data_IF_525901029452
#
_entry.id   IF_525901029452
#
_cell.length_a   1.000
_cell.length_b   1.000
_cell.length_c   1.000
_cell.angle_alpha   90.00
_cell.angle_beta   90.00
_cell.angle_gamma   90.00
#
_symmetry.space_group_name_H-M   'P 1'
#
loop_
_entity.id
_entity.type
_entity.pdbx_description
1 polymer ?
#
# COMPACT_ATOMS: atom_id res chain seq x y z
N UNK A 1 16.11 18.57 -8.11
CA UNK A 1 16.03 18.01 -6.83
C UNK A 1 14.77 17.74 -6.67
N UNK A 2 14.08 16.95 -6.47
CA UNK A 2 12.38 16.32 -5.85
C UNK A 2 12.50 16.97 -4.42
N UNK A 3 11.67 17.33 -3.91
CA UNK A 3 11.77 17.86 -2.65
C UNK A 3 11.33 16.29 -1.81
N UNK A 4 12.10 16.33 -0.84
CA UNK A 4 11.70 15.14 0.04
C UNK A 4 10.25 15.75 1.04
N UNK A 5 9.86 16.62 0.90
CA UNK A 5 8.55 16.86 1.91
C UNK A 5 6.97 17.26 0.55
N UNK A 6 5.81 17.41 1.05
CA UNK A 6 5.08 17.42 0.10
C UNK A 6 5.19 19.54 -0.32
N UNK A 7 5.31 19.71 -1.99
CA UNK A 7 5.26 21.16 -2.33
C UNK A 7 4.05 21.38 -2.06
N UNK A 8 4.22 22.61 -2.25
CA UNK A 8 2.14 23.52 -2.23
C UNK A 8 1.48 23.28 -3.22
N UNK A 9 2.28 22.88 -4.25
CA UNK A 9 1.29 22.50 -5.41
C UNK A 9 0.83 20.91 -5.00
N UNK A 10 1.47 20.08 -4.48
CA UNK A 10 1.15 19.14 -4.06
C UNK A 10 -0.52 19.24 -2.81
N UNK A 11 0.01 20.09 -2.11
CA UNK A 11 -1.09 20.55 -1.30
C UNK A 11 -2.09 20.98 -1.90
N UNK A 12 -2.39 21.83 -2.90
CA UNK A 12 -3.18 22.66 -3.56
C UNK A 12 -3.79 21.41 -4.23
N UNK A 13 -3.75 20.90 -4.90
CA UNK A 13 -4.54 19.19 -5.63
C UNK A 13 -4.79 18.71 -4.91
N UNK A 14 -4.40 18.10 -3.40
CA UNK A 14 -4.75 17.57 -2.51
C UNK A 14 -5.96 17.97 -2.24
N UNK A 15 -5.94 19.54 -1.73
CA UNK A 15 -7.01 19.70 -0.97
C UNK A 15 -8.56 20.35 -2.62
N UNK A 16 -8.35 20.30 -3.69
CA UNK A 16 -8.83 20.30 -5.01
C UNK A 16 -9.63 18.76 -4.92
N UNK A 17 -9.01 17.46 -4.48
CA UNK A 17 -9.25 16.34 -4.65
C UNK A 17 -8.99 15.63 -6.74
N UNK A 18 -7.95 16.87 -7.24
CA UNK A 18 -7.65 16.65 -8.69
C UNK A 18 -5.85 16.23 -8.23
N UNK A 19 -5.05 15.95 -7.37
CA UNK A 19 -4.04 14.96 -7.08
C UNK A 19 -3.98 13.22 -7.25
N UNK A 20 -4.10 12.76 -8.95
CA UNK A 20 -4.50 11.54 -9.49
C UNK A 20 -3.38 10.70 -8.99
N UNK A 21 -1.59 11.00 -8.48
CA UNK A 21 -0.80 10.67 -8.26
C UNK A 21 -0.77 10.37 -6.54
N UNK A 22 -0.92 11.20 -6.41
CA UNK A 22 -0.86 11.29 -4.20
C UNK A 22 -0.63 10.13 -3.42
N UNK A 23 -0.41 8.99 -4.35
CA UNK A 23 0.09 8.18 -3.43
C UNK A 23 1.79 8.17 -3.59
N UNK A 24 2.23 8.92 -4.41
CA UNK A 24 3.85 9.17 -4.24
C UNK A 24 4.30 10.14 -3.49
N UNK A 25 3.10 10.38 -2.85
CA UNK A 25 3.36 11.86 -1.92
C UNK A 25 2.89 11.20 -0.57
N UNK A 26 1.32 10.33 -0.15
CA UNK A 26 1.10 9.98 0.77
C UNK A 26 1.78 8.86 1.06
N UNK A 27 1.69 9.02 2.14
CA UNK A 27 2.36 7.26 3.04
C UNK A 27 4.03 6.68 3.21
N UNK A 28 4.75 6.06 3.12
CA UNK A 28 6.35 5.57 3.54
C UNK A 28 6.63 5.60 2.31
N UNK A 29 7.73 6.91 1.49
CA UNK A 29 8.81 6.59 1.13
C UNK A 29 10.16 7.05 0.87
N UNK A 30 10.69 5.87 0.44
CA UNK A 30 12.50 5.95 0.96
C UNK A 30 12.70 7.20 0.27
N UNK A 31 13.45 8.08 0.53
CA UNK A 31 13.71 9.23 -0.14
C UNK A 31 15.58 10.09 0.31
N UNK A 32 15.80 10.72 0.38
CA UNK A 32 17.13 11.54 1.09
C UNK A 32 16.67 12.89 1.71
N UNK A 33 16.93 13.27 2.53
CA UNK A 33 16.77 14.73 3.33
C UNK A 33 18.30 15.25 3.51
N UNK A 34 19.14 16.63 2.95
CA UNK A 34 19.99 17.10 3.30
C UNK A 34 21.47 15.92 3.28
N UNK A 35 21.45 15.00 2.47
CA UNK A 35 22.73 14.10 2.32
C UNK A 35 22.51 12.88 2.81
N UNK A 36 21.08 12.66 3.47
CA UNK A 36 21.10 11.84 4.62
C UNK A 36 19.47 10.54 4.08
N UNK A 37 19.79 9.71 3.95
CA UNK A 37 18.85 8.63 3.75
C UNK A 37 18.26 8.32 4.45
N UNK A 38 16.88 8.28 4.46
CA UNK A 38 15.24 7.53 5.19
C UNK A 38 13.96 7.46 4.75
N UNK A 39 13.32 7.99 5.72
CA UNK A 39 11.81 7.64 5.14
C UNK A 39 11.56 9.03 5.18
N UNK A 40 10.39 9.19 4.12
CA UNK A 40 9.57 9.94 4.31
C UNK A 40 7.90 9.32 4.58
N UNK A 41 7.23 10.39 5.58
CA UNK A 41 5.96 9.47 6.18
C UNK A 41 5.31 10.83 5.87
N UNK A 42 3.92 10.62 5.34
CA UNK A 42 2.98 11.57 5.27
C UNK A 42 1.59 11.24 5.18
N UNK A 43 0.16 11.73 5.77
CA UNK A 43 -0.94 11.32 6.36
C UNK A 43 -1.62 12.21 6.16
N UNK A 44 -3.05 12.24 6.05
CA UNK A 44 -3.83 13.08 6.22
C UNK A 44 -4.81 12.72 7.34
N UNK A 45 -4.79 13.93 8.41
CA UNK A 45 -4.94 13.59 9.59
C UNK A 45 -5.92 15.47 10.01
N UNK A 46 -6.98 16.10 9.47
CA UNK A 46 -6.90 16.90 9.25
C UNK A 46 -7.41 17.32 10.88
N UNK A 47 -7.89 17.10 11.65
CA UNK A 47 -8.58 16.69 13.09
C UNK A 47 -7.91 16.52 14.06
N UNK A 48 -6.65 16.10 13.72
CA UNK A 48 -5.25 15.72 15.15
C UNK A 48 -5.24 16.78 15.51
N UNK A 49 -5.14 16.42 16.81
CA UNK A 49 -4.06 17.52 17.85
C UNK A 49 -2.69 17.05 17.60
N UNK A 50 -2.44 15.88 17.50
CA UNK A 50 -1.06 15.95 17.47
C UNK A 50 -1.05 14.31 16.33
N UNK A 51 0.40 13.97 15.29
CA UNK A 51 0.70 12.55 14.79
C UNK A 51 2.03 12.55 14.77
N UNK A 52 2.01 11.06 15.75
CA UNK A 52 3.83 10.75 15.88
C UNK A 52 3.86 9.11 14.68
N UNK A 53 4.60 8.83 13.86
CA UNK A 53 5.65 7.97 12.96
C UNK A 53 5.96 6.83 14.52
N UNK A 54 5.01 6.00 14.77
CA UNK A 54 5.53 4.59 15.66
C UNK A 54 6.15 3.58 14.99
N UNK A 55 7.46 2.79 15.80
CA UNK A 55 7.92 1.89 14.61
C UNK A 55 8.89 0.80 15.35
N UNK A 56 9.16 -0.02 15.12
CA UNK A 56 10.41 -0.79 15.54
C UNK A 56 11.91 -0.14 15.70
N UNK A 57 11.66 1.10 14.88
CA UNK A 57 12.98 1.73 14.99
C UNK A 57 13.15 2.68 15.96
N UNK A 58 11.94 3.21 16.67
CA UNK A 58 11.54 3.85 17.65
C UNK A 58 11.24 3.37 19.25
N UNK A 59 10.92 1.78 18.77
CA UNK A 59 10.65 0.74 20.22
C UNK A 59 9.00 1.33 20.53
N UNK A 60 8.54 1.67 19.05
CA UNK A 60 6.76 1.85 19.62
C UNK A 60 6.62 3.21 20.10
N UNK A 61 7.44 3.64 20.70
CA UNK A 61 7.41 5.06 21.60
C UNK A 61 6.36 6.26 20.88
N UNK A 62 5.14 6.63 21.25
CA UNK A 62 4.44 7.34 21.10
C UNK A 62 4.43 9.02 20.95
N UNK A 63 5.82 8.99 21.30
CA UNK A 63 6.39 10.62 22.25
C UNK A 63 7.41 10.71 21.36
N UNK A 64 7.91 10.14 20.30
CA UNK A 64 8.84 9.92 19.58
C UNK A 64 7.82 9.99 18.02
N UNK A 65 9.22 10.83 17.30
CA UNK A 65 9.05 11.36 15.57
C UNK A 65 7.93 11.72 15.48
N UNK A 66 7.67 13.10 16.28
CA UNK A 66 5.95 14.35 15.66
C UNK A 66 6.28 14.10 14.22
N UNK A 67 5.67 14.35 13.77
CA UNK A 67 4.94 14.67 12.77
C UNK A 67 4.79 16.21 12.65
N UNK A 68 5.03 17.01 11.71
CA UNK A 68 4.93 18.68 11.33
C UNK A 68 3.45 18.04 10.51
N UNK A 69 2.46 19.23 11.08
CA UNK A 69 1.63 19.91 10.52
C UNK A 69 1.73 20.35 9.19
N UNK A 70 1.58 20.43 8.29
CA UNK A 70 0.70 21.41 7.05
C UNK A 70 -0.35 22.33 6.78
N UNK A 71 -0.42 23.02 8.12
CA UNK A 71 -1.42 23.91 8.63
C UNK A 71 -3.24 23.32 7.92
N UNK A 72 -3.52 24.49 6.92
CA UNK A 72 -5.31 24.14 6.48
C UNK A 72 -5.70 22.89 6.19
N UNK A 73 -4.11 22.21 5.07
CA UNK A 73 -4.20 21.10 4.34
C UNK A 73 -4.94 19.56 5.24
N UNK A 74 -4.36 19.82 6.83
CA UNK A 74 -4.62 18.84 7.45
C UNK A 74 -3.80 17.52 7.04
N UNK A 75 -2.34 18.02 6.42
CA UNK A 75 -1.81 16.98 5.99
C UNK A 75 -0.58 17.02 7.56
N UNK A 76 0.20 15.83 7.94
CA UNK A 76 0.98 15.57 8.46
C UNK A 76 2.03 14.95 7.91
N UNK A 77 3.60 15.55 7.78
CA UNK A 77 4.74 15.09 7.23
C UNK A 77 5.75 14.86 8.35
N UNK A 78 6.48 13.81 8.25
CA UNK A 78 7.45 13.67 8.79
C UNK A 78 8.58 13.17 8.19
N UNK A 79 10.26 13.02 8.56
CA UNK A 79 11.54 12.10 7.89
C UNK A 79 11.66 11.68 9.24
N UNK A 80 12.33 10.23 8.83
CA UNK A 80 13.32 9.82 10.04
C UNK A 80 14.34 9.24 9.06
N UNK A 81 15.72 9.88 9.39
CA UNK A 81 16.87 9.28 8.79
C UNK A 81 17.00 7.75 9.33
N UNK A 82 18.33 7.02 8.83
CA UNK A 82 18.87 6.07 8.81
C UNK A 82 17.49 4.99 9.10
N UNK A 83 16.49 5.11 8.66
CA UNK A 83 15.41 3.68 8.43
C UNK A 83 15.29 3.12 6.95
N UNK A 84 14.67 2.33 6.37
CA UNK A 84 14.74 2.00 5.24
C UNK A 84 13.57 1.04 4.87
N UNK A 85 13.68 0.08 3.83
CA UNK A 85 12.76 -0.70 3.04
C UNK A 85 12.27 -1.76 4.16
N UNK A 86 11.42 -2.28 4.58
CA UNK A 86 10.86 -3.56 5.63
C UNK A 86 10.65 -2.73 6.99
N UNK A 87 10.55 -1.59 7.22
CA UNK A 87 10.35 -0.94 8.66
C UNK A 87 8.86 -0.79 8.87
N UNK A 88 8.75 -2.00 9.82
CA UNK A 88 7.27 -1.56 10.67
C UNK A 88 7.19 -0.66 11.26
N UNK A 89 6.10 -0.25 11.08
CA UNK A 89 5.05 1.21 11.31
C UNK A 89 3.86 1.32 11.51
N UNK A 90 3.62 2.30 12.36
CA UNK A 90 1.95 2.55 12.36
C UNK A 90 1.95 4.43 12.61
N UNK A 91 0.66 5.03 12.58
CA UNK A 91 0.51 6.44 12.85
C UNK A 91 -0.18 6.11 14.78
N UNK A 92 0.64 6.96 15.39
CA UNK A 92 -0.11 7.53 16.69
C UNK A 92 -0.79 9.11 16.39
N UNK A 93 -2.23 8.75 16.46
CA UNK A 93 -3.01 9.73 16.16
C UNK A 93 -3.43 9.96 17.56
N UNK A 94 -3.23 11.59 18.16
CA UNK A 94 -4.50 12.10 18.99
C UNK A 94 -5.18 12.98 18.53
N UNK A 95 -6.28 12.75 18.85
CA UNK A 95 -8.26 13.78 18.09
C UNK A 95 -7.83 14.86 19.18
N UNK A 96 -7.99 15.92 18.12
CA UNK A 96 -8.75 17.25 19.50
C UNK A 96 -10.21 16.87 19.66
N UNK A 97 -11.08 15.55 19.96
CA UNK A 97 -12.01 15.38 19.83
C UNK A 97 -11.93 14.11 21.14
N UNK A 98 -12.61 14.53 22.18
CA UNK A 98 -12.91 13.64 23.11
C UNK A 98 -11.50 12.85 24.06
N UNK A 99 -10.42 13.45 24.01
CA UNK A 99 -9.35 12.40 24.27
C UNK A 99 -9.43 11.74 23.18
N UNK A 100 -9.57 10.98 22.34
CA UNK A 100 -9.26 10.18 21.40
C UNK A 100 -8.06 9.90 21.00
N UNK A 101 -7.54 8.53 21.19
CA UNK A 101 -5.99 8.16 20.73
C UNK A 101 -6.10 7.03 19.61
N UNK A 102 -5.47 6.91 19.11
CA UNK A 102 -5.21 5.73 18.60
C UNK A 102 -4.43 5.14 17.56
N UNK A 103 -3.76 4.20 17.71
CA UNK A 103 -2.92 3.27 16.30
C UNK A 103 -3.04 3.33 15.38
N UNK A 104 -2.81 3.92 13.94
CA UNK A 104 -3.37 3.26 12.82
C UNK A 104 -2.63 3.30 11.79
N UNK A 105 -2.86 2.03 11.48
CA UNK A 105 -1.99 1.63 9.76
C UNK A 105 -2.14 2.83 8.63
N UNK A 106 -0.78 2.64 7.81
CA UNK A 106 -0.92 3.97 6.78
C UNK A 106 -2.42 3.73 5.83
N UNK A 107 -3.10 4.43 5.42
CA UNK A 107 -4.09 4.47 4.57
C UNK A 107 -3.59 4.27 3.35
N UNK A 108 -1.90 4.69 3.19
CA UNK A 108 -1.30 4.83 1.83
C UNK A 108 -0.45 4.01 1.92
N UNK A 109 0.06 2.91 2.58
CA UNK A 109 0.72 1.85 2.98
C UNK A 109 1.45 0.81 1.95
N UNK A 110 1.98 0.57 1.27
CA UNK A 110 2.39 -0.28 0.20
C UNK A 110 2.50 -2.02 0.50
N UNK A 111 2.78 -1.91 2.27
CA UNK A 111 3.13 -2.98 2.17
C UNK A 111 2.28 -3.16 3.95
N UNK A 112 1.85 -4.55 4.42
CA UNK A 112 1.34 -4.64 5.38
C UNK A 112 2.24 -6.01 6.25
N UNK A 113 2.03 -5.94 7.53
CA UNK A 113 2.12 -6.96 8.02
C UNK A 113 1.31 -8.38 8.18
N UNK A 114 1.44 -9.38 8.51
CA UNK A 114 0.51 -10.24 7.87
C UNK A 114 -0.97 -10.34 9.22
N UNK A 115 -1.97 -10.75 8.88
CA UNK A 115 -2.79 -10.73 10.00
C UNK A 115 -2.55 -11.42 10.98
N UNK A 116 -3.23 -11.62 11.84
CA UNK A 116 -3.72 -10.61 12.40
C UNK A 116 -3.37 -9.32 13.06
N UNK A 117 -2.22 -9.56 12.64
CA UNK A 117 -1.22 -7.72 13.01
C UNK A 117 -1.37 -7.27 12.12
N UNK A 118 -1.22 -5.86 12.21
CA UNK A 118 -1.95 -4.74 11.26
C UNK A 118 -0.97 -3.32 11.22
N UNK A 119 0.15 -4.12 11.37
CA UNK A 119 1.23 -2.49 11.13
C UNK A 119 1.43 -2.98 9.47
N UNK A 120 1.80 -1.40 9.08
CA UNK A 120 2.34 -0.93 7.66
C UNK A 120 3.65 -1.42 7.61
N UNK A 121 4.04 -1.55 6.42
CA UNK A 121 5.78 -1.46 6.02
C UNK A 121 5.85 -1.09 5.19
N UNK A 122 7.06 -0.24 5.02
CA UNK A 122 7.84 0.42 4.95
C UNK A 122 8.22 -0.49 3.22
N UNK A 123 7.87 0.20 2.10
CA UNK A 123 8.34 -0.55 0.89
C UNK A 123 8.25 0.24 -0.42
N UNK A 124 9.31 -0.06 -1.49
CA UNK A 124 9.61 0.50 -2.47
C UNK A 124 8.14 -0.05 -3.64
N UNK A 125 8.07 0.63 -4.37
CA UNK A 125 7.74 0.27 -5.83
C UNK A 125 8.44 -0.28 -6.66
N UNK A 126 10.14 0.27 -6.66
CA UNK A 126 10.55 0.14 -7.04
C UNK A 126 11.52 -1.31 -7.19
N UNK A 127 12.43 -1.56 -8.14
CA UNK A 127 13.33 -2.80 -8.05
C UNK A 127 12.75 -4.20 -8.58
N UNK A 128 11.26 -4.25 -9.29
CA UNK A 128 10.87 -5.23 -10.17
C UNK A 128 10.45 -4.53 -11.73
N UNK A 129 11.96 -5.67 -12.37
CA UNK A 129 11.92 -6.30 -13.66
C UNK A 129 10.54 -6.29 -14.45
N UNK A 130 9.85 -5.51 -15.17
CA UNK A 130 8.54 -5.86 -15.98
C UNK A 130 8.98 -6.35 -17.29
N UNK A 131 8.56 -7.18 -17.70
CA UNK A 131 8.90 -8.08 -19.22
C UNK A 131 7.85 -8.20 -20.13
N UNK A 132 6.32 -7.29 -19.77
CA UNK A 132 5.11 -7.17 -20.80
C UNK A 132 5.05 -6.38 -21.49
N UNK A 133 6.50 -5.57 -22.18
CA UNK A 133 6.08 -4.76 -23.13
C UNK A 133 5.19 -4.76 -24.55
N UNK A 134 5.38 -5.89 -24.69
CA UNK A 134 4.79 -6.69 -26.06
C UNK A 134 3.19 -6.77 -25.68
N UNK A 135 3.11 -7.26 -24.60
CA UNK A 135 1.64 -7.97 -23.98
C UNK A 135 0.54 -5.84 -23.61
N UNK A 136 1.57 -5.14 -22.99
CA UNK A 136 0.88 -3.65 -22.75
C UNK A 136 0.86 -3.12 -24.27
N UNK A 137 1.48 -2.84 -25.10
CA UNK A 137 1.18 -2.72 -26.72
C UNK A 137 0.04 -3.35 -27.44
N UNK A 138 -0.16 -4.66 -26.80
CA UNK A 138 -1.44 -4.83 -27.90
C UNK A 138 -2.55 -4.96 -26.48
N UNK A 139 -2.79 -4.64 -25.37
CA UNK A 139 -3.71 -4.37 -24.35
C UNK A 139 -4.95 -4.28 -24.78
N UNK A 140 -5.07 -2.88 -25.70
CA UNK A 140 -5.84 -1.99 -25.87
C UNK A 140 -6.86 -3.41 -26.81
N UNK A 141 -6.15 -3.82 -28.13
CA UNK A 141 -6.79 -4.29 -28.79
C UNK A 141 -7.44 -5.85 -28.09
N UNK A 142 -6.98 -6.57 -27.07
CA UNK A 142 -7.40 -7.79 -26.66
C UNK A 142 -8.34 -7.66 -25.71
N UNK A 143 -8.75 -6.20 -25.01
CA UNK A 143 -9.34 -5.94 -24.13
C UNK A 143 -10.44 -5.09 -25.23
N UNK A 144 -10.40 -5.47 -26.34
CA UNK A 144 -11.60 -4.43 -26.91
C UNK A 144 -13.10 -5.10 -26.97
N UNK A 145 -14.05 -4.49 -27.01
CA UNK A 145 -15.49 -4.97 -26.97
C UNK A 145 -15.76 -5.74 -28.54
N UNK A 146 -15.18 -6.46 -28.94
CA UNK A 146 -14.86 -7.03 -30.46
C UNK A 146 -14.25 -8.21 -29.77
N UNK A 147 -13.40 -8.28 -29.20
CA UNK A 147 -12.41 -9.46 -28.81
C UNK A 147 -13.02 -10.94 -27.88
N UNK A 148 -12.66 -11.66 -27.92
CA UNK A 148 -13.21 -12.75 -27.08
C UNK A 148 -12.47 -12.40 -25.91
N UNK A 149 -13.90 -12.61 -24.87
CA UNK A 149 -13.57 -12.10 -23.43
C UNK A 149 -14.06 -13.68 -22.94
N UNK A 150 -13.35 -14.35 -22.13
CA UNK A 150 -13.92 -15.11 -21.35
C UNK A 150 -12.62 -15.61 -20.11
N UNK A 151 -13.49 -15.42 -18.94
CA UNK A 151 -13.01 -14.88 -17.65
C UNK A 151 -12.93 -16.19 -16.89
N UNK A 152 -11.34 -16.38 -16.11
CA UNK A 152 -12.01 -17.48 -14.74
C UNK A 152 -11.42 -16.77 -13.45
N UNK A 153 -12.62 -16.78 -12.78
CA UNK A 153 -13.02 -15.80 -11.29
C UNK A 153 -12.33 -16.54 -10.59
N UNK A 154 -11.14 -16.28 -9.98
CA UNK A 154 -10.15 -16.92 -8.84
C UNK A 154 -9.94 -16.04 -7.73
N UNK A 155 -10.59 -16.81 -6.11
CA UNK A 155 -9.76 -16.83 -5.29
C UNK A 155 -8.48 -17.29 -4.44
N UNK A 156 -7.89 -16.54 -4.32
CA UNK A 156 -6.02 -16.71 -4.04
C UNK A 156 -6.05 -17.49 -3.42
N UNK A 157 -6.86 -16.96 -2.40
CA UNK A 157 -6.78 -17.73 -0.74
C UNK A 157 -6.82 -19.21 -0.37
N UNK A 158 -7.62 -20.09 -1.72
CA UNK A 158 -7.95 -21.04 -1.92
C UNK A 158 -8.24 -21.92 -3.17
N UNK A 159 -7.85 -21.08 -3.98
CA UNK A 159 -7.51 -21.85 -5.56
C UNK A 159 -6.95 -23.18 -5.44
N UNK A 160 -5.93 -22.88 -4.27
CA UNK A 160 -4.90 -24.15 -4.62
C UNK A 160 -3.89 -23.59 -3.33
N UNK A 161 -3.93 -24.67 -2.24
CA UNK A 161 -2.86 -24.90 -1.07
C UNK A 161 -1.51 -25.76 -1.29
N UNK A 162 -0.55 -25.17 -0.67
CA UNK A 162 0.45 -26.10 -0.03
C UNK A 162 0.26 -27.67 0.76
N UNK A 163 0.90 -28.22 0.05
CA UNK A 163 0.63 -29.25 1.21
C UNK A 163 0.41 -29.71 2.32
N UNK A 164 0.96 -28.52 3.14
CA UNK A 164 0.64 -28.30 4.72
C UNK A 164 -0.51 -27.61 5.18
N UNK A 165 -0.95 -27.46 4.08
CA UNK A 165 -2.33 -26.91 3.92
C UNK A 165 -2.45 -24.85 3.82
N UNK A 166 -1.49 -24.60 3.88
CA UNK A 166 -0.89 -22.89 3.38
C UNK A 166 -1.16 -22.34 2.59
N UNK A 167 -1.19 -21.27 2.49
CA UNK A 167 -1.51 -20.22 1.15
C UNK A 167 -0.27 -20.63 0.02
N UNK A 168 -0.54 -20.09 -1.00
CA UNK A 168 0.76 -19.99 -2.22
C UNK A 168 1.33 -18.99 -1.69
N UNK A 169 2.28 -18.42 -2.08
CA UNK A 169 2.85 -17.09 -2.37
C UNK A 169 2.40 -16.72 -4.05
N UNK A 170 1.99 -15.80 -3.71
CA UNK A 170 2.63 -14.71 -5.43
C UNK A 170 3.11 -15.30 -6.29
N UNK A 171 4.80 -15.72 -5.79
CA UNK A 171 5.59 -16.29 -6.74
C UNK A 171 5.07 -17.95 -7.60
N UNK A 172 4.74 -18.72 -6.17
CA UNK A 172 4.21 -19.83 -6.64
C UNK A 172 3.40 -20.16 -7.21
N UNK A 173 2.17 -19.72 -7.05
CA UNK A 173 0.78 -19.30 -7.78
C UNK A 173 1.53 -18.65 -9.07
N UNK A 174 1.89 -17.88 -9.40
CA UNK A 174 1.56 -17.15 -10.52
C UNK A 174 1.65 -18.33 -12.27
N UNK A 175 2.88 -18.98 -12.05
CA UNK A 175 3.43 -19.75 -13.48
C UNK A 175 2.22 -21.04 -12.79
N UNK A 176 1.46 -21.72 -12.21
CA UNK A 176 0.66 -22.86 -12.06
C UNK A 176 -0.91 -22.21 -12.73
N UNK A 177 -1.24 -20.97 -12.09
CA UNK A 177 -2.51 -20.03 -12.73
C UNK A 177 -2.35 -19.42 -14.24
N UNK A 178 -1.08 -19.29 -14.37
CA UNK A 178 -1.10 -19.09 -15.77
C UNK A 178 -1.11 -20.15 -16.74
N UNK A 179 -0.67 -21.40 -16.50
CA UNK A 179 -0.52 -22.87 -16.94
C UNK A 179 -1.57 -23.63 -17.29
N UNK A 180 -2.44 -23.15 -15.86
CA UNK A 180 -4.21 -23.96 -16.02
C UNK A 180 -4.98 -23.15 -17.06
N UNK A 181 -4.53 -22.02 -17.02
CA UNK A 181 -5.65 -20.83 -17.98
C UNK A 181 -5.37 -20.98 -19.11
N UNK A 182 -4.20 -21.35 -19.71
CA UNK A 182 -3.78 -21.15 -20.78
C UNK A 182 -4.30 -22.74 -21.39
N UNK A 183 -3.93 -24.02 -20.48
CA UNK A 183 -4.66 -25.10 -20.91
C UNK A 183 -6.03 -25.04 -21.40
N UNK A 184 -6.83 -24.20 -20.17
CA UNK A 184 -8.32 -24.23 -20.80
C UNK A 184 -9.19 -23.45 -21.41
N UNK A 185 -7.90 -22.29 -22.01
CA UNK A 185 -8.37 -21.19 -23.29
C UNK A 185 -8.93 -20.15 -21.97
N UNK A 186 -8.58 -19.87 -21.20
CA UNK A 186 -9.10 -18.88 -20.64
C UNK A 186 -8.41 -17.63 -21.12
N UNK A 187 -8.74 -16.58 -21.62
CA UNK A 187 -8.20 -15.03 -22.15
C UNK A 187 -7.85 -14.27 -20.85
N UNK A 188 -8.79 -14.61 -19.75
CA UNK A 188 -8.55 -13.64 -17.91
C UNK A 188 -8.53 -13.77 -17.21
N UNK A 189 -8.09 -13.86 -16.22
CA UNK A 189 -8.15 -13.95 -14.82
C UNK A 189 -9.31 -12.49 -13.91
N UNK A 190 -9.98 -12.82 -13.20
CA UNK A 190 -10.46 -12.33 -12.61
C UNK A 190 -10.31 -12.49 -10.91
N UNK A 191 -9.55 -11.76 -9.97
CA UNK A 191 -9.28 -11.81 -8.44
C UNK A 191 -10.53 -11.41 -7.75
N UNK A 192 -10.69 -12.10 -7.19
CA UNK A 192 -11.29 -11.61 -5.77
C UNK A 192 -10.65 -10.41 -5.07
N UNK A 193 -10.98 -9.61 -4.20
CA UNK A 193 -10.27 -8.44 -3.94
C UNK A 193 -8.78 -8.98 -2.95
N UNK A 194 -7.88 -8.65 -3.94
CA UNK A 194 -6.06 -8.84 -3.43
C UNK A 194 -5.96 -7.66 -2.57
N UNK A 195 -6.34 -6.60 -2.49
CA UNK A 195 -5.76 -5.54 -1.03
C UNK A 195 -5.97 -6.10 0.41
N UNK A 196 -5.11 -5.44 0.83
CA UNK A 196 -4.84 -5.83 2.17
C UNK A 196 -6.24 -6.50 3.19
N UNK A 197 -7.29 -7.39 3.56
CA UNK A 197 -7.83 -7.39 4.33
C UNK A 197 -7.74 -8.18 5.86
N UNK A 198 -8.51 -8.20 6.85
CA UNK A 198 -8.21 -8.43 8.10
C UNK A 198 -8.52 -10.31 8.60
N UNK A 199 -9.78 -10.72 7.69
CA UNK A 199 -10.41 -11.56 7.60
C UNK A 199 -10.52 -12.63 6.40
N UNK A 200 -10.27 -13.40 6.69
CA UNK A 200 -10.46 -14.72 5.09
C UNK A 200 -11.63 -14.72 5.29
N UNK A 201 -13.29 -14.88 5.58
CA UNK A 201 -13.99 -14.86 5.40
C UNK A 201 -14.90 -14.12 4.61
N UNK A 202 -14.23 -13.27 4.89
CA UNK A 202 -14.92 -11.89 3.97
C UNK A 202 -14.49 -11.95 2.33
N UNK A 203 -13.78 -12.72 1.77
CA UNK A 203 -13.32 -13.11 0.78
C UNK A 203 -12.43 -11.69 0.22
N UNK A 204 -11.79 -10.64 0.63
CA UNK A 204 -11.07 -9.63 0.76
C UNK A 204 -12.20 -8.22 0.61
N UNK A 205 -13.56 -8.60 0.54
CA UNK A 205 -14.52 -7.32 0.30
C UNK A 205 -14.38 -6.48 1.71
N UNK A 206 -13.85 -6.91 2.66
CA UNK A 206 -13.83 -5.92 4.02
C UNK A 206 -12.85 -5.52 3.95
N UNK A 207 -11.70 -4.89 3.02
CA UNK A 207 -10.97 -4.24 2.51
C UNK A 207 -10.02 -2.69 3.87
N UNK A 208 -9.04 -3.27 4.32
CA UNK A 208 -8.81 -1.65 5.40
C UNK A 208 -7.10 -1.66 4.70
N UNK A 209 -6.25 -2.03 3.50
CA UNK A 209 -5.28 -1.77 3.08
C UNK A 209 -5.39 -1.91 1.75
N UNK A 210 -6.23 -0.72 1.39
CA UNK A 210 -6.39 -0.22 -0.51
C UNK A 210 -5.03 -0.29 -1.50
N UNK A 211 -3.81 0.15 -0.72
CA UNK A 211 -2.83 0.26 -1.60
C UNK A 211 -1.83 -0.76 -1.30
N UNK A 212 -2.01 -2.09 -0.89
CA UNK A 212 -0.92 -2.86 -0.36
C UNK A 212 -1.73 -4.32 -1.03
N UNK A 213 -1.28 -5.17 -1.66
CA UNK A 213 -1.70 -6.16 -1.89
C UNK A 213 -1.45 -7.30 -0.41
N UNK A 214 -2.33 -7.85 -0.29
CA UNK A 214 -2.69 -8.75 0.88
C UNK A 214 -1.30 -9.99 1.18
N UNK A 215 -0.75 -9.61 2.15
CA UNK A 215 0.67 -10.24 2.99
C UNK A 215 1.00 -11.65 3.03
N UNK A 216 -0.61 -12.28 3.03
CA UNK A 216 -1.05 -13.62 3.05
C UNK A 216 0.12 -14.31 1.79
#
# INVERSE_FOLDING_TARGET
>A
MESAFLTDYDLHLLGEGSHYRNYEKLGAHLTELDGKPGVRFAVWAPNARSVSVIGDFNGWNRDANHMRSRGDSGIWEAFVPDIGQGEIYKFFIRSNYNGFEAEKADPYGFAAEVRPRTASKVWSLDGYEWRDEEWMAQRKERNSRQAPISIYEVHLGSWMRTPDGGWLTYVDMAPRLAAYCQEMGFTHVELMPVTEHPFDGSWGYQTVGYYAPTSR
#
